data_IF_517239806979
#
_entry.id   IF_517239806979
#
_cell.length_a   1.000
_cell.length_b   1.000
_cell.length_c   1.000
_cell.angle_alpha   90.00
_cell.angle_beta   90.00
_cell.angle_gamma   90.00
#
_symmetry.space_group_name_H-M   'P 1'
#
loop_
_entity.id
_entity.type
_entity.pdbx_description
1 polymer ?
#
# COMPACT_ATOMS: atom_id res chain seq x y z
N UNK A 1 6.12 16.72 -28.17
CA UNK A 1 6.31 17.76 -27.12
C UNK A 1 7.89 17.65 -26.63
N UNK A 2 8.28 18.96 -26.70
CA UNK A 2 10.24 19.55 -26.84
C UNK A 2 10.30 18.83 -25.50
N UNK A 3 11.80 18.80 -25.61
CA UNK A 3 12.71 18.48 -24.80
C UNK A 3 12.58 18.58 -23.05
N UNK A 4 12.76 20.03 -23.34
CA UNK A 4 12.04 20.76 -21.42
C UNK A 4 10.95 20.26 -20.79
N UNK A 5 9.76 20.55 -21.94
CA UNK A 5 8.68 19.91 -21.36
C UNK A 5 8.37 18.42 -21.13
N UNK A 6 9.68 17.52 -21.82
CA UNK A 6 9.35 15.99 -21.41
C UNK A 6 10.31 15.77 -20.22
N UNK A 7 11.34 16.73 -20.19
CA UNK A 7 12.20 16.40 -19.12
C UNK A 7 11.13 16.76 -17.74
N UNK A 8 10.48 17.98 -17.72
CA UNK A 8 9.63 18.08 -16.58
C UNK A 8 8.50 17.15 -16.11
N UNK A 9 7.79 16.74 -17.42
CA UNK A 9 7.17 15.64 -17.30
C UNK A 9 7.75 14.51 -16.65
N UNK A 10 8.68 13.86 -17.24
CA UNK A 10 9.08 13.00 -16.68
C UNK A 10 9.64 12.89 -15.43
N UNK A 11 10.32 14.37 -14.52
CA UNK A 11 10.67 14.45 -13.11
C UNK A 11 9.30 14.61 -12.03
N UNK A 12 8.18 15.04 -12.45
CA UNK A 12 6.75 14.78 -11.97
C UNK A 12 6.18 13.38 -12.09
N UNK A 13 6.31 12.39 -12.79
CA UNK A 13 6.20 11.11 -13.20
C UNK A 13 6.97 10.31 -12.61
N UNK A 14 8.09 10.08 -12.30
CA UNK A 14 9.06 9.71 -11.26
C UNK A 14 8.87 9.99 -10.22
N UNK A 15 8.56 11.06 -9.67
CA UNK A 15 7.75 11.30 -8.31
C UNK A 15 6.56 11.00 -7.95
N UNK A 16 6.02 10.21 -8.95
CA UNK A 16 4.17 10.03 -8.71
C UNK A 16 3.63 11.02 -8.26
N UNK A 17 3.55 12.37 -9.01
CA UNK A 17 3.13 13.82 -9.00
C UNK A 17 2.05 13.54 -10.47
N UNK A 18 1.40 12.75 -10.36
CA UNK A 18 0.47 12.99 -11.54
C UNK A 18 -0.27 13.93 -11.66
N UNK A 19 -0.92 14.28 -10.24
CA UNK A 19 -1.44 15.55 -10.45
C UNK A 19 -1.00 16.58 -11.53
N UNK A 20 0.37 16.88 -10.83
CA UNK A 20 1.38 17.45 -11.37
C UNK A 20 1.49 17.22 -12.77
N UNK A 21 1.58 16.09 -13.36
CA UNK A 21 2.33 15.87 -14.54
C UNK A 21 0.82 15.63 -15.18
N UNK A 22 -0.37 15.51 -15.31
CA UNK A 22 -1.71 16.18 -15.78
C UNK A 22 -1.65 17.54 -16.01
N UNK A 23 -1.71 18.23 -15.34
CA UNK A 23 -1.90 20.18 -15.11
C UNK A 23 -0.60 20.37 -15.86
N UNK A 24 0.61 19.69 -16.21
CA UNK A 24 2.06 20.25 -17.51
C UNK A 24 1.14 19.79 -18.67
N UNK A 25 0.69 18.69 -18.82
CA UNK A 25 0.62 18.03 -19.87
C UNK A 25 -0.85 18.65 -20.98
N UNK A 26 -1.99 18.98 -20.05
CA UNK A 26 -2.86 20.29 -20.02
C UNK A 26 -2.49 21.42 -20.94
N UNK A 27 -1.28 22.06 -20.50
CA UNK A 27 -1.08 23.26 -21.05
C UNK A 27 0.11 22.88 -22.36
N UNK A 28 -0.12 22.00 -22.79
CA UNK A 28 0.99 21.81 -24.26
C UNK A 28 -0.04 20.48 -24.71
N UNK A 29 -0.46 21.55 -26.36
CA UNK A 29 -1.15 21.20 -27.21
C UNK A 29 -0.89 19.64 -27.96
N UNK A 30 -2.14 18.58 -28.21
CA UNK A 30 -1.90 17.43 -28.90
C UNK A 30 -0.99 16.62 -28.31
N UNK A 31 -1.45 16.31 -26.81
CA UNK A 31 -1.28 15.25 -25.84
C UNK A 31 -2.43 13.85 -25.93
N UNK A 32 -1.75 12.86 -26.20
CA UNK A 32 -2.75 11.71 -26.27
C UNK A 32 -4.04 11.36 -25.29
N UNK A 33 -5.09 11.50 -25.20
CA UNK A 33 -6.04 11.14 -24.07
C UNK A 33 -6.45 10.39 -23.44
N UNK A 34 -6.05 9.25 -23.90
CA UNK A 34 -5.10 7.98 -23.54
C UNK A 34 -4.36 8.11 -22.12
N UNK A 35 -3.11 8.93 -22.66
CA UNK A 35 -2.08 9.17 -21.41
C UNK A 35 -2.66 9.75 -20.21
N UNK A 36 -3.76 10.99 -20.65
CA UNK A 36 -4.35 11.78 -19.57
C UNK A 36 -4.76 10.78 -18.33
N UNK A 37 -5.67 9.70 -19.52
CA UNK A 37 -7.07 9.10 -18.78
C UNK A 37 -5.96 7.78 -17.54
N UNK A 38 -4.88 7.49 -18.60
CA UNK A 38 -3.82 6.64 -17.45
C UNK A 38 -3.28 7.67 -16.58
N UNK A 39 -3.29 8.71 -16.84
CA UNK A 39 -2.22 9.62 -15.10
C UNK A 39 -3.38 9.76 -14.10
N UNK A 40 -4.84 10.32 -14.75
CA UNK A 40 -5.95 10.22 -13.62
C UNK A 40 -6.28 8.62 -12.96
N UNK A 41 -6.19 7.53 -13.24
CA UNK A 41 -5.82 6.65 -13.15
C UNK A 41 -4.94 6.19 -12.22
N UNK A 42 -4.08 6.68 -12.55
CA UNK A 42 -3.04 6.41 -11.01
C UNK A 42 -2.89 7.28 -9.91
N UNK A 43 -3.31 8.73 -10.34
CA UNK A 43 -3.91 9.88 -9.27
C UNK A 43 -4.54 9.54 -8.12
N UNK A 44 -6.18 8.39 -8.56
CA UNK A 44 -7.03 7.85 -8.17
C UNK A 44 -6.51 7.44 -7.31
N UNK A 45 -6.09 5.97 -8.08
CA UNK A 45 -5.39 4.69 -7.05
C UNK A 45 -4.21 4.98 -6.14
N UNK A 46 -3.16 5.82 -6.31
CA UNK A 46 -2.35 6.46 -5.44
C UNK A 46 -3.43 7.01 -4.07
N UNK A 47 -4.15 7.50 -4.11
CA UNK A 47 -5.49 8.05 -3.28
C UNK A 47 -6.23 6.99 -2.53
N UNK A 48 -6.27 5.75 -2.84
CA UNK A 48 -7.36 4.42 -2.45
C UNK A 48 -8.71 5.14 -3.03
N UNK A 49 -8.84 5.08 -4.18
CA UNK A 49 -9.95 6.03 -4.69
C UNK A 49 -10.44 5.22 -5.86
N UNK A 50 -9.99 3.59 -5.92
CA UNK A 50 -10.35 2.62 -6.96
C UNK A 50 -11.71 2.71 -7.78
N UNK A 51 -12.60 3.24 -7.32
CA UNK A 51 -13.90 3.93 -8.07
C UNK A 51 -13.68 4.17 -9.09
N UNK A 52 -12.93 5.51 -9.39
CA UNK A 52 -12.54 6.69 -9.70
C UNK A 52 -11.49 5.98 -10.80
N UNK A 53 -10.73 5.27 -10.44
CA UNK A 53 -9.65 4.74 -11.01
C UNK A 53 -9.92 3.91 -11.96
N UNK A 54 -10.83 2.85 -11.51
CA UNK A 54 -11.30 1.63 -12.83
C UNK A 54 -12.03 2.94 -13.94
N UNK A 55 -13.17 3.57 -13.17
CA UNK A 55 -14.30 3.95 -14.47
C UNK A 55 -13.05 5.05 -15.12
N UNK A 56 -12.04 5.73 -15.15
CA UNK A 56 -11.61 6.34 -16.18
C UNK A 56 -10.33 5.22 -17.03
N UNK A 57 -10.15 4.19 -16.25
CA UNK A 57 -9.34 3.25 -16.95
C UNK A 57 -10.10 2.45 -17.90
N UNK A 58 -11.45 2.39 -17.99
CA UNK A 58 -12.47 1.15 -18.69
C UNK A 58 -12.57 2.02 -19.82
N UNK A 59 -12.43 3.10 -20.39
CA UNK A 59 -12.46 3.59 -21.59
C UNK A 59 -11.20 3.55 -22.52
N UNK A 60 -10.62 3.03 -21.86
CA UNK A 60 -9.10 2.56 -22.47
C UNK A 60 -9.24 1.80 -23.44
N UNK A 61 -8.94 1.59 -24.73
CA UNK A 61 -8.77 0.00 -25.09
C UNK A 61 -7.88 -0.75 -25.68
N UNK A 62 -6.98 0.27 -25.21
CA UNK A 62 -5.52 -0.61 -24.81
C UNK A 62 -5.18 -1.72 -24.46
N UNK A 63 -5.05 -2.95 -24.78
CA UNK A 63 -5.03 -4.27 -24.02
C UNK A 63 -3.97 -4.56 -23.64
N UNK A 64 -2.77 -3.82 -23.68
CA UNK A 64 -1.36 -3.92 -22.76
C UNK A 64 -1.40 -2.92 -21.19
N UNK A 65 -2.44 -2.69 -21.35
CA UNK A 65 -2.97 -2.27 -19.77
C UNK A 65 -4.33 -2.98 -19.37
N UNK A 66 -4.95 -3.92 -19.90
CA UNK A 66 -5.89 -5.02 -19.39
C UNK A 66 -5.51 -5.47 -18.00
N UNK A 67 -4.40 -5.58 -17.38
CA UNK A 67 -4.07 -5.73 -16.26
C UNK A 67 -4.30 -5.10 -15.20
N UNK A 68 -4.21 -4.37 -15.48
CA UNK A 68 -4.33 -2.96 -14.52
C UNK A 68 -6.03 -2.45 -14.05
N UNK A 69 -6.65 -2.86 -15.05
CA UNK A 69 -8.35 -2.95 -15.50
C UNK A 69 -8.42 -4.03 -14.08
N UNK A 70 -7.78 -5.30 -14.43
CA UNK A 70 -8.12 -6.29 -13.84
C UNK A 70 -7.78 -6.28 -11.81
N UNK A 71 -6.42 -5.67 -11.86
CA UNK A 71 -5.95 -4.87 -10.71
C UNK A 71 -6.54 -4.24 -9.51
N UNK A 72 -7.58 -3.29 -10.75
CA UNK A 72 -8.29 -2.26 -9.74
C UNK A 72 -9.71 -3.22 -9.16
N UNK A 73 -9.93 -4.05 -10.56
CA UNK A 73 -11.50 -4.88 -9.91
C UNK A 73 -10.93 -5.57 -8.45
N UNK A 74 -10.02 -6.13 -8.61
CA UNK A 74 -9.30 -7.26 -7.12
C UNK A 74 -9.49 -6.32 -6.38
N UNK A 75 -8.45 -4.49 -6.11
CA UNK A 75 -8.58 -3.76 -5.36
C UNK A 75 -10.19 -3.24 -4.55
N UNK A 76 -10.78 -2.94 -5.68
CA UNK A 76 -12.23 -3.16 -5.12
C UNK A 76 -13.02 -4.22 -4.42
N UNK A 77 -12.77 -5.12 -5.47
CA UNK A 77 -13.65 -6.59 -4.00
C UNK A 77 -12.92 -6.76 -2.68
N UNK A 78 -11.60 -6.14 -2.76
CA UNK A 78 -11.05 -5.70 -1.38
C UNK A 78 -9.97 -7.37 -1.04
N UNK A 79 -9.58 -7.92 -2.57
CA UNK A 79 -8.95 -8.98 -2.34
C UNK A 79 -7.36 -8.82 -1.76
N UNK A 80 -6.91 -9.85 -0.58
CA UNK A 80 -6.12 -9.52 0.07
C UNK A 80 -4.35 -9.17 -0.56
N UNK A 81 -4.47 -10.15 -1.62
CA UNK A 81 -2.46 -9.64 -2.32
C UNK A 81 -3.01 -8.39 -2.80
N UNK A 82 -3.83 -8.16 -3.65
CA UNK A 82 -4.44 -6.49 -4.22
C UNK A 82 -4.22 -5.91 -3.53
N UNK A 83 -4.87 -5.25 -2.32
CA UNK A 83 -4.52 -4.32 -1.11
C UNK A 83 -3.02 -4.66 -0.66
N UNK A 84 -2.63 -5.59 -0.34
CA UNK A 84 -1.88 -5.34 0.05
C UNK A 84 -0.53 -4.80 -0.99
N UNK A 85 -0.51 -5.14 -1.77
CA UNK A 85 0.67 -4.79 -3.22
C UNK A 85 0.34 -3.58 -2.84
N UNK A 86 -0.84 -2.62 -3.11
CA UNK A 86 -1.16 -1.21 -3.22
C UNK A 86 -0.63 -0.60 -2.11
N UNK A 87 -0.82 -1.08 -1.18
CA UNK A 87 -0.35 -0.17 0.19
C UNK A 87 1.28 -0.69 0.30
N UNK A 88 1.63 -1.69 -0.39
CA UNK A 88 2.88 -1.75 0.20
C UNK A 88 3.79 -0.85 -0.76
N UNK A 89 3.11 -0.53 -2.26
CA UNK A 89 3.81 0.56 -3.21
C UNK A 89 3.55 2.08 -3.13
N UNK A 90 1.77 2.08 -2.58
CA UNK A 90 1.65 3.56 -1.86
C UNK A 90 2.55 3.87 -0.23
N UNK A 91 3.01 2.85 0.45
CA UNK A 91 4.24 3.67 1.58
C UNK A 91 5.10 3.32 1.10
N UNK A 92 5.96 3.26 0.03
CA UNK A 92 7.04 3.32 -0.56
C UNK A 92 7.03 4.52 -1.00
N UNK A 93 6.25 4.81 -1.96
CA UNK A 93 6.13 6.28 -2.86
C UNK A 93 5.66 7.31 -1.43
N UNK A 94 5.35 7.25 -0.69
CA UNK A 94 5.48 8.17 0.50
C UNK A 94 6.83 8.35 1.01
N UNK A 95 7.00 7.17 1.08
CA UNK A 95 8.67 7.54 1.65
C UNK A 95 9.58 8.32 0.82
N UNK A 96 9.77 7.92 -1.07
CA UNK A 96 10.27 8.52 -2.27
C UNK A 96 10.17 9.60 -2.35
N UNK A 97 8.67 10.29 -1.69
CA UNK A 97 8.63 11.87 -1.39
C UNK A 97 8.77 12.56 -0.12
N UNK A 98 9.73 11.70 0.62
CA UNK A 98 9.64 12.56 1.95
C UNK A 98 8.55 12.52 2.43
N UNK A 99 7.50 11.94 2.46
CA UNK A 99 6.40 12.59 3.05
C UNK A 99 6.12 11.46 4.63
N UNK A 100 7.58 11.83 5.46
CA UNK A 100 7.74 10.96 6.73
C UNK A 100 6.38 10.57 7.64
N UNK A 101 5.57 11.63 7.58
CA UNK A 101 4.71 11.47 8.72
C UNK A 101 3.20 10.23 7.96
N UNK A 102 2.98 10.56 6.57
CA UNK A 102 2.45 9.42 6.00
C UNK A 102 2.79 8.13 5.60
N UNK A 103 4.19 7.96 5.89
CA UNK A 103 4.83 7.06 5.54
C UNK A 103 4.94 5.83 6.90
N UNK A 104 4.87 6.92 8.01
CA UNK A 104 4.76 5.90 9.44
C UNK A 104 3.12 5.47 9.50
N UNK A 105 2.60 6.30 9.10
CA UNK A 105 0.95 6.26 9.38
C UNK A 105 0.89 5.12 8.34
N UNK A 106 1.27 4.03 7.56
CA UNK A 106 1.05 3.34 6.56
C UNK A 106 1.58 1.96 7.50
N UNK A 107 2.68 2.65 7.91
CA UNK A 107 3.51 0.86 8.52
C UNK A 107 2.72 0.56 9.43
N UNK A 108 2.01 1.45 10.54
CA UNK A 108 1.08 1.41 11.70
C UNK A 108 0.13 0.45 10.33
N UNK A 109 -0.71 0.64 9.60
CA UNK A 109 -1.78 0.27 9.02
C UNK A 109 -1.68 -1.05 8.71
N UNK A 110 -0.53 -0.83 7.53
CA UNK A 110 0.51 -2.34 7.57
C UNK A 110 0.30 -3.42 8.46
N UNK A 111 1.01 -3.24 9.58
CA UNK A 111 1.03 -4.37 10.71
C UNK A 111 -0.04 -4.57 11.15
N UNK A 112 -1.24 -3.59 11.34
CA UNK A 112 -2.83 -3.85 11.90
C UNK A 112 -3.13 -4.46 10.68
N UNK A 113 -3.02 -4.73 9.60
CA UNK A 113 -4.08 -5.43 8.56
C UNK A 113 -3.34 -6.77 8.20
N UNK A 114 -2.28 -7.28 8.64
CA UNK A 114 -1.30 -8.30 8.17
C UNK A 114 -2.13 -9.10 9.75
N UNK A 115 -2.10 -8.36 10.59
CA UNK A 115 -2.85 -9.26 12.21
C UNK A 115 -3.77 -9.45 12.19
N UNK A 116 -4.87 -8.41 10.89
CA UNK A 116 -6.61 -8.78 10.95
C UNK A 116 -6.55 -9.69 9.77
N UNK A 117 -5.58 -9.69 9.06
CA UNK A 117 -5.72 -10.53 7.60
C UNK A 117 -5.99 -12.43 8.28
N UNK A 118 -4.14 -12.32 9.22
CA UNK A 118 -4.11 -13.71 10.10
C UNK A 118 -5.30 -14.27 10.88
N UNK A 119 -5.86 -12.82 11.37
CA UNK A 119 -7.15 -13.64 12.16
C UNK A 119 -8.60 -13.68 11.27
N UNK A 120 -8.51 -12.92 10.24
CA UNK A 120 -9.55 -13.54 9.39
C UNK A 120 -9.60 -14.76 8.88
N UNK A 121 -8.84 -15.41 7.93
CA UNK A 121 -8.56 -16.33 7.23
C UNK A 121 -8.43 -17.68 8.23
N UNK A 122 -8.30 -17.46 9.51
CA UNK A 122 -8.78 -18.51 9.90
C UNK A 122 -9.87 -18.98 11.27
N UNK A 123 -10.83 -17.63 10.23
CA UNK A 123 -12.39 -17.32 10.90
C UNK A 123 -13.59 -17.53 9.52
N UNK A 124 -12.76 -17.51 8.26
CA UNK A 124 -13.53 -17.57 7.13
C UNK A 124 -12.79 -18.24 5.99
N UNK A 125 -13.37 -18.79 5.05
CA UNK A 125 -13.10 -19.33 3.90
C UNK A 125 -12.11 -17.95 3.02
N UNK A 126 -10.85 -18.69 2.11
CA UNK A 126 -9.76 -17.92 2.34
C UNK A 126 -10.91 -17.45 0.95
N UNK A 127 -11.13 -17.98 -0.08
CA UNK A 127 -11.84 -17.28 -1.14
C UNK A 127 -12.84 -16.29 -1.01
N UNK A 128 -13.45 -16.33 0.25
CA UNK A 128 -14.70 -15.73 0.57
C UNK A 128 -14.15 -14.52 1.05
N UNK A 129 -12.49 -13.90 1.50
CA UNK A 129 -11.88 -13.21 2.29
C UNK A 129 -12.22 -11.93 1.36
N UNK A 130 -12.79 -10.58 1.87
CA UNK A 130 -12.34 -9.54 1.71
C UNK A 130 -12.14 -8.24 2.69
N UNK A 131 -11.17 -7.46 2.33
CA UNK A 131 -10.89 -6.40 3.23
C UNK A 131 -12.09 -5.60 3.49
N UNK A 132 -13.03 -5.47 2.70
CA UNK A 132 -14.21 -4.58 2.77
C UNK A 132 -15.40 -4.86 3.46
N UNK A 133 -15.18 -6.06 4.11
CA UNK A 133 -16.36 -7.13 5.11
C UNK A 133 -15.81 -7.00 6.16
N UNK A 134 -17.09 -7.13 6.68
CA UNK A 134 -16.94 -6.37 8.33
C UNK A 134 -16.16 -7.61 9.89
N UNK A 135 -16.19 -8.87 8.91
CA UNK A 135 -15.00 -9.94 9.72
C UNK A 135 -13.46 -9.08 10.35
N UNK A 136 -13.24 -8.22 9.25
CA UNK A 136 -11.84 -7.60 9.74
C UNK A 136 -12.12 -6.08 10.53
N UNK A 137 -13.30 -6.11 10.57
CA UNK A 137 -13.70 -4.82 12.25
C UNK A 137 -12.98 -5.12 13.30
N UNK A 138 -12.25 -4.43 13.88
CA UNK A 138 -11.63 -3.78 15.24
C UNK A 138 -13.13 -4.38 16.24
N UNK A 139 -14.16 -3.86 16.21
CA UNK A 139 -15.45 -4.58 16.85
C UNK A 139 -15.68 -5.79 16.36
N UNK A 140 -16.00 -6.78 15.52
CA UNK A 140 -16.03 -7.90 15.39
C UNK A 140 -14.93 -9.10 15.89
N UNK A 141 -13.81 -8.73 15.13
CA UNK A 141 -12.31 -9.29 16.02
C UNK A 141 -12.30 -9.13 17.55
N UNK A 142 -12.48 -8.21 18.07
CA UNK A 142 -12.54 -8.26 19.87
C UNK A 142 -13.76 -8.71 20.62
N UNK A 143 -15.02 -9.12 19.43
CA UNK A 143 -16.25 -9.84 20.28
C UNK A 143 -15.35 -11.11 19.92
N UNK A 144 -15.56 -11.88 18.78
CA UNK A 144 -15.02 -12.79 19.11
C UNK A 144 -13.86 -13.95 19.48
N UNK A 145 -12.71 -12.80 19.80
CA UNK A 145 -11.61 -12.87 20.71
C UNK A 145 -12.14 -13.22 22.11
N UNK A 146 -13.08 -12.29 22.60
CA UNK A 146 -13.90 -12.68 24.10
C UNK A 146 -14.50 -13.71 24.34
N UNK A 147 -15.20 -13.78 23.27
CA UNK A 147 -16.57 -14.53 23.39
C UNK A 147 -16.12 -16.30 23.65
N UNK A 148 -15.22 -16.66 22.20
CA UNK A 148 -14.47 -17.79 21.61
C UNK A 148 -12.98 -17.92 22.57
N UNK A 149 -12.05 -17.17 22.43
CA UNK A 149 -11.03 -17.43 23.20
C UNK A 149 -10.87 -17.10 24.46
N UNK A 150 -11.66 -15.86 25.44
CA UNK A 150 -11.24 -15.49 26.30
C UNK A 150 -10.22 -14.54 26.33
N UNK A 151 -10.11 -13.87 25.24
CA UNK A 151 -8.93 -13.10 25.03
C UNK A 151 -9.76 -11.34 25.03
N UNK A 152 -9.38 -11.20 26.29
CA UNK A 152 -9.82 -9.77 26.60
C UNK A 152 -9.22 -8.15 26.59
N UNK A 153 -7.96 -8.18 26.03
CA UNK A 153 -7.04 -6.73 26.17
C UNK A 153 -8.22 -6.12 24.74
N UNK A 154 -8.08 -5.00 25.08
CA UNK A 154 -8.64 -3.25 24.28
C UNK A 154 -7.93 -3.35 23.16
N UNK A 155 -6.48 -3.83 23.37
CA UNK A 155 -5.33 -3.43 22.18
C UNK A 155 -5.81 -4.42 20.86
N UNK A 156 -6.07 -4.14 20.20
CA UNK A 156 -6.34 -5.17 18.81
C UNK A 156 -4.85 -5.99 18.64
N UNK A 157 -4.11 -5.52 18.30
CA UNK A 157 -2.89 -5.84 17.81
C UNK A 157 -2.01 -6.84 18.92
N UNK A 158 -2.08 -6.51 20.27
CA UNK A 158 -1.85 -7.26 21.42
C UNK A 158 -2.65 -8.71 21.01
N UNK A 159 -4.39 -8.47 21.16
CA UNK A 159 -5.37 -9.27 21.34
C UNK A 159 -5.10 -10.31 20.57
N UNK A 160 -4.53 -10.10 19.22
CA UNK A 160 -4.36 -10.80 18.45
C UNK A 160 -3.03 -11.83 18.00
N UNK A 161 -2.28 -10.63 18.73
CA UNK A 161 -0.82 -11.82 18.76
C UNK A 161 -0.84 -12.78 19.79
N UNK A 162 -1.84 -12.28 20.91
CA UNK A 162 -1.87 -13.36 22.27
C UNK A 162 -2.88 -14.54 21.40
N UNK A 163 -3.47 -14.25 20.63
CA UNK A 163 -4.26 -14.94 19.77
C UNK A 163 -3.60 -16.06 18.89
N UNK A 164 -3.25 -15.44 18.45
CA UNK A 164 -1.89 -16.20 17.91
C UNK A 164 -0.74 -17.55 18.49
N UNK A 165 -0.39 -16.46 19.52
CA UNK A 165 0.92 -17.31 20.33
C UNK A 165 -0.62 -18.78 20.74
N UNK A 166 -1.31 -18.70 21.48
CA UNK A 166 -1.94 -19.42 22.18
C UNK A 166 -2.58 -20.43 21.17
N UNK A 167 -3.22 -20.29 20.08
CA UNK A 167 -4.00 -20.99 19.82
C UNK A 167 -3.98 -21.34 18.19
N UNK A 168 -2.61 -20.31 17.63
CA UNK A 168 -1.98 -20.88 16.38
C UNK A 168 -0.53 -21.11 16.28
N UNK A 169 -0.05 -21.06 17.53
CA UNK A 169 1.55 -21.36 17.63
C UNK A 169 2.49 -22.43 16.78
N UNK A 170 1.00 -23.75 16.70
CA UNK A 170 1.70 -24.91 16.23
C UNK A 170 2.47 -24.51 14.60
N UNK A 171 1.56 -23.08 13.99
CA UNK A 171 2.00 -23.30 12.55
C UNK A 171 3.32 -22.14 12.61
N UNK A 172 4.36 -22.62 12.05
CA UNK A 172 5.23 -21.90 12.54
C UNK A 172 5.66 -20.24 11.72
N UNK A 173 5.11 -19.98 10.54
CA UNK A 173 4.47 -19.12 9.43
C UNK A 173 4.16 -17.90 10.29
N UNK A 174 3.04 -18.34 11.08
CA UNK A 174 2.23 -17.13 12.05
C UNK A 174 3.38 -16.93 13.16
N UNK A 175 4.17 -17.77 13.43
CA UNK A 175 5.19 -17.52 14.50
C UNK A 175 5.91 -16.69 14.18
N UNK A 176 6.92 -16.55 13.39
CA UNK A 176 8.10 -16.08 12.61
C UNK A 176 7.42 -14.84 11.94
N UNK A 177 6.18 -14.51 11.56
CA UNK A 177 4.96 -13.51 11.34
C UNK A 177 5.52 -12.35 12.35
N UNK A 178 4.84 -12.84 13.41
CA UNK A 178 4.75 -12.41 14.59
C UNK A 178 6.13 -11.73 15.53
N UNK A 179 7.54 -12.48 14.98
CA UNK A 179 8.63 -11.75 15.63
C UNK A 179 8.69 -10.74 14.66
N UNK A 180 8.96 -11.30 13.19
CA UNK A 180 8.64 -9.95 12.43
C UNK A 180 7.97 -8.30 12.76
N UNK A 181 6.89 -8.88 12.59
CA UNK A 181 5.96 -7.30 13.57
C UNK A 181 6.57 -7.05 14.87
N UNK A 182 6.53 -7.61 15.60
CA UNK A 182 7.06 -7.27 17.26
C UNK A 182 8.42 -7.29 17.33
N UNK A 183 9.34 -7.35 16.38
CA UNK A 183 10.97 -6.79 16.32
C UNK A 183 10.60 -5.95 16.89
N UNK A 184 12.17 -5.42 18.05
CA UNK A 184 12.35 -4.34 18.74
C UNK A 184 12.74 -3.21 17.82
N UNK A 185 12.72 -3.36 16.48
CA UNK A 185 13.01 -2.04 15.70
C UNK A 185 11.44 -1.65 14.96
N UNK A 186 10.74 -2.69 14.72
CA UNK A 186 9.55 -2.05 13.91
C UNK A 186 8.71 -1.58 15.46
N UNK A 187 8.42 -2.25 17.20
CA UNK A 187 7.90 -1.14 17.63
C UNK A 187 8.68 -0.11 18.13
N UNK A 188 10.11 0.17 17.87
CA UNK A 188 10.06 1.65 17.88
C UNK A 188 10.09 2.46 16.85
N UNK A 189 9.81 2.01 15.86
CA UNK A 189 9.09 3.09 14.47
C UNK A 189 7.69 3.27 14.86
N UNK A 190 6.67 1.78 15.31
CA UNK A 190 5.57 2.90 16.35
C UNK A 190 5.38 3.10 16.46
N UNK A 191 6.00 3.51 18.22
CA UNK A 191 6.67 5.10 18.90
C UNK A 191 7.06 6.08 18.24
N UNK A 192 7.70 5.69 16.91
CA UNK A 192 8.22 7.05 17.03
C UNK A 192 6.84 7.85 15.77
N UNK A 193 6.02 6.97 15.24
CA UNK A 193 4.38 7.46 14.96
C UNK A 193 3.62 8.02 15.68
N UNK A 194 3.83 6.88 17.01
CA UNK A 194 2.53 7.79 18.40
C UNK A 194 3.12 9.25 18.37
N UNK A 195 4.77 9.11 19.03
CA UNK A 195 4.94 10.47 19.10
C UNK A 195 4.88 11.97 18.30
N UNK A 196 4.64 11.49 16.54
CA UNK A 196 4.42 12.38 15.89
C UNK A 196 2.80 13.01 15.35
N UNK A 197 2.23 13.80 15.02
CA UNK A 197 0.68 13.81 14.45
C UNK A 197 -0.06 12.61 13.60
N UNK A 198 0.94 12.04 13.09
CA UNK A 198 -0.12 10.75 12.67
C UNK A 198 -0.35 9.92 13.58
N UNK A 199 -0.02 9.85 15.07
CA UNK A 199 -0.58 9.43 16.34
C UNK A 199 -0.88 10.53 17.46
N UNK A 200 -0.44 10.19 18.37
CA UNK A 200 -0.89 10.64 20.05
C UNK A 200 -0.27 12.31 19.80
N UNK A 201 0.46 12.14 19.53
CA UNK A 201 1.58 13.71 19.66
C UNK A 201 1.83 14.38 18.17
N UNK A 202 2.77 15.47 18.76
CA UNK A 202 3.34 16.30 17.80
C UNK A 202 4.58 16.68 17.03
N UNK A 203 5.76 15.64 18.11
CA UNK A 203 6.99 15.71 17.51
C UNK A 203 7.35 15.55 15.82
N UNK A 204 7.86 16.53 15.51
CA UNK A 204 8.53 16.64 14.01
C UNK A 204 9.31 14.68 13.67
N UNK A 205 9.13 14.86 12.50
CA UNK A 205 9.36 13.77 11.54
C UNK A 205 10.73 13.92 10.88
N UNK A 206 11.70 13.22 10.44
CA UNK A 206 12.64 13.70 9.24
C UNK A 206 13.31 12.39 8.73
N UNK A 207 14.38 11.59 7.94
CA UNK A 207 14.26 10.16 7.20
C UNK A 207 15.64 10.10 8.46
N UNK A 208 16.49 10.46 8.89
CA UNK A 208 17.57 10.21 10.15
C UNK A 208 17.42 9.59 10.95
N UNK A 209 15.63 9.37 11.50
CA UNK A 209 14.69 9.37 12.72
C UNK A 209 14.92 7.79 12.37
N UNK A 210 14.55 8.01 11.39
CA UNK A 210 13.65 6.29 10.78
C UNK A 210 15.27 5.50 10.57
N UNK A 211 16.30 6.29 9.47
CA UNK A 211 17.35 5.24 9.16
C UNK A 211 18.31 4.84 11.07
N UNK A 212 18.18 5.91 11.93
CA UNK A 212 18.87 5.42 12.71
C UNK A 212 18.10 4.04 13.52
N UNK A 213 16.52 3.49 13.29
CA UNK A 213 16.13 2.56 13.85
C UNK A 213 16.25 1.53 12.87
N UNK A 214 16.25 1.56 11.70
CA UNK A 214 16.20 0.66 10.31
C UNK A 214 17.61 0.38 9.57
N UNK A 215 18.21 1.51 9.82
CA UNK A 215 19.07 1.43 8.12
C UNK A 215 18.82 1.95 7.55
N UNK A 216 18.55 1.26 6.19
CA UNK A 216 17.30 1.60 5.27
C UNK A 216 16.10 1.42 5.48
N UNK A 217 15.54 2.74 5.39
CA UNK A 217 13.94 2.42 5.48
C UNK A 217 13.44 1.78 4.57
N UNK A 218 13.89 1.06 3.30
CA UNK A 218 13.16 0.36 2.47
C UNK A 218 13.06 -1.12 3.18
N UNK A 219 13.90 -1.37 4.21
CA UNK A 219 14.01 -2.92 4.56
C UNK A 219 12.72 -2.65 5.60
N UNK A 220 12.14 -1.42 6.21
CA UNK A 220 10.52 -1.97 6.60
C UNK A 220 9.66 -2.38 5.85
N UNK A 221 9.68 -1.97 4.63
CA UNK A 221 9.00 -2.44 3.51
C UNK A 221 9.32 -4.12 3.28
N UNK A 222 10.72 -4.11 3.09
CA UNK A 222 11.31 -5.68 3.42
C UNK A 222 9.91 -6.73 3.99
N UNK A 223 10.84 -6.50 5.10
CA UNK A 223 10.23 -6.87 6.56
C UNK A 223 8.79 -7.49 6.45
N UNK A 224 7.69 -6.18 5.54
CA UNK A 224 6.39 -6.56 5.43
C UNK A 224 6.24 -7.70 4.35
N UNK A 225 6.79 -7.49 2.99
CA UNK A 225 7.23 -8.48 1.89
C UNK A 225 7.00 -9.53 2.63
N UNK A 226 8.24 -9.70 3.42
CA UNK A 226 8.36 -11.34 4.07
C UNK A 226 7.68 -11.98 4.92
N UNK A 227 6.57 -10.85 5.72
CA UNK A 227 5.55 -11.20 6.48
C UNK A 227 4.52 -12.00 5.42
N UNK A 228 4.27 -11.07 4.44
CA UNK A 228 2.98 -11.33 3.60
C UNK A 228 3.11 -12.93 3.22
N UNK A 229 4.75 -12.89 2.66
CA UNK A 229 4.78 -13.88 1.97
C UNK A 229 4.43 -15.41 2.77
N UNK A 230 5.18 -15.22 4.04
CA UNK A 230 4.79 -16.35 4.85
C UNK A 230 3.48 -17.03 5.18
N UNK A 231 2.47 -16.27 4.69
CA UNK A 231 1.28 -16.03 5.59
C UNK A 231 0.76 -16.69 3.90
N UNK A 232 1.15 -16.64 2.80
CA UNK A 232 0.75 -17.14 1.66
C UNK A 232 0.04 -15.93 0.84
N UNK A 233 0.60 -14.57 1.38
CA UNK A 233 0.12 -12.95 0.44
C UNK A 233 1.03 -13.35 -0.91
N UNK A 234 0.59 -13.48 -2.29
CA UNK A 234 1.62 -12.93 -3.05
C UNK A 234 1.42 -11.23 -3.33
N UNK A 235 3.14 -10.15 -3.03
CA UNK A 235 2.84 -9.10 -3.39
C UNK A 235 3.19 -9.08 -4.60
N UNK A 236 2.53 -7.76 -5.73
CA UNK A 236 3.22 -7.98 -7.08
C UNK A 236 3.64 -6.06 -6.91
N UNK A 237 4.86 -5.79 -7.39
CA UNK A 237 5.54 -5.01 -7.20
C UNK A 237 6.14 -3.90 -8.73
N UNK A 238 6.18 -2.94 -8.31
CA UNK A 238 6.53 -2.17 -9.61
C UNK A 238 5.42 -2.01 -10.70
N UNK A 239 4.14 -2.01 -9.80
CA UNK A 239 3.01 -1.55 -10.61
C UNK A 239 3.49 -0.30 -11.24
N UNK A 240 3.05 0.56 -10.37
CA UNK A 240 3.33 2.01 -10.71
C UNK A 240 4.68 2.33 -11.77
N UNK A 241 5.75 1.61 -11.33
CA UNK A 241 7.12 2.12 -12.23
C UNK A 241 6.90 1.47 -13.85
N UNK A 242 6.27 0.47 -13.63
CA UNK A 242 5.54 -0.21 -14.86
C UNK A 242 4.70 0.86 -16.47
N UNK A 243 3.96 1.16 -15.46
CA UNK A 243 2.57 2.04 -15.85
C UNK A 243 3.88 3.59 -16.02
N UNK A 244 4.38 4.15 -14.97
CA UNK A 244 5.53 5.20 -15.48
C UNK A 244 6.15 5.36 -16.71
N UNK A 245 6.93 3.84 -17.31
CA UNK A 245 7.74 3.64 -17.83
C UNK A 245 7.22 3.64 -19.30
N UNK A 246 5.79 3.11 -19.47
CA UNK A 246 4.51 3.01 -20.20
C UNK A 246 4.39 4.43 -20.91
N UNK A 247 4.12 5.01 -19.87
CA UNK A 247 3.44 6.78 -20.19
C UNK A 247 4.86 7.09 -20.99
N UNK A 248 6.10 7.65 -20.45
CA UNK A 248 6.94 8.05 -20.82
C UNK A 248 7.30 7.80 -21.98
N UNK A 249 7.50 6.47 -22.46
CA UNK A 249 7.98 6.12 -23.48
C UNK A 249 6.83 6.36 -25.07
N UNK A 250 5.18 6.63 -24.47
CA UNK A 250 4.82 7.10 -25.56
C UNK A 250 4.96 8.46 -25.37
N UNK A 251 5.00 9.07 -24.40
CA UNK A 251 5.48 10.79 -24.58
C UNK A 251 6.61 11.00 -25.38
N UNK A 252 7.51 10.41 -25.32
CA UNK A 252 8.55 10.36 -26.05
C UNK A 252 8.62 9.88 -27.69
N UNK A 253 7.71 9.09 -28.45
CA UNK A 253 7.04 8.78 -29.28
C UNK A 253 6.45 10.24 -30.02
N UNK A 254 6.17 10.84 -29.29
CA UNK A 254 5.52 12.41 -29.86
C UNK A 254 5.98 13.50 -30.14
N UNK A 255 8.11 13.45 -29.35
CA UNK A 255 8.02 14.50 -29.62
C UNK A 255 9.27 13.70 -30.45
N UNK A 256 9.70 12.62 -31.12
CA UNK A 256 10.38 12.30 -32.85
C UNK A 256 9.44 12.82 -33.51
N UNK A 257 7.79 12.51 -33.83
CA UNK A 257 6.76 13.40 -34.70
C UNK A 257 6.66 14.59 -34.83
#
# INVERSE_FOLDING_TARGET
MDKINYAICKALIDRYDYAGAIEWIKKNENVDKDIIKLLYSCKYAINFDFESAYYVLSEIKDKRIGYLKENLKELKDGRADAIFSELIENTQIKLINGKYIDFLSRIYRLKEAILKYIFAKNHIDKNKFSFMTEVVSKRMILKILRKKYKIYNPNLGFAISSYINKYLSKDKRYEEVLKILNATKMNEIIELRHACIAGHGFRGINREKIIRIYGSPLNIIDDFCIALEKIGVTIRRNKYAKINKYILERLQTMENL
#
